data_IF_331603146580
#
_entry.id   IF_331603146580
#
_cell.length_a   1.000
_cell.length_b   1.000
_cell.length_c   1.000
_cell.angle_alpha   90.00
_cell.angle_beta   90.00
_cell.angle_gamma   90.00
#
_symmetry.space_group_name_H-M   'P 1'
#
loop_
_entity.id
_entity.type
_entity.pdbx_description
1 polymer ?
#
# COMPACT_ATOMS: atom_id res chain seq x y z
N UNK A 1 -13.34 1.44 -1.87
CA UNK A 1 -14.18 2.55 -2.04
C UNK A 1 -13.97 3.71 -3.03
N UNK A 2 -12.43 4.16 -3.40
CA UNK A 2 -12.16 5.57 -4.13
C UNK A 2 -11.91 4.90 -5.49
N UNK A 3 -11.26 3.84 -5.41
CA UNK A 3 -11.19 3.01 -6.70
C UNK A 3 -11.92 2.44 -7.42
N UNK A 4 -13.33 2.28 -6.64
CA UNK A 4 -14.54 1.21 -7.62
C UNK A 4 -13.64 -0.05 -7.57
N UNK A 5 -14.29 -0.98 -9.00
CA UNK A 5 -13.95 -1.81 -9.63
C UNK A 5 -12.26 -1.82 -9.86
N UNK A 6 -11.66 -3.24 -9.16
CA UNK A 6 -10.33 -3.28 -9.57
C UNK A 6 -9.89 -4.17 -10.80
N UNK A 7 -11.15 -4.74 -11.50
CA UNK A 7 -10.99 -6.07 -12.89
C UNK A 7 -10.31 -5.61 -13.93
N UNK A 8 -9.27 -6.19 -14.01
CA UNK A 8 -8.36 -5.67 -15.32
C UNK A 8 -7.34 -4.97 -14.91
N UNK A 9 -7.14 -4.06 -13.83
CA UNK A 9 -6.48 -3.21 -13.42
C UNK A 9 -5.28 -3.97 -13.04
N UNK A 10 -3.98 -3.78 -13.59
CA UNK A 10 -2.18 -3.63 -13.44
C UNK A 10 -1.78 -3.31 -12.11
N UNK A 11 -1.25 -4.20 -11.27
CA UNK A 11 -0.71 -3.79 -9.88
C UNK A 11 0.58 -4.31 -9.95
N UNK A 12 1.33 -3.44 -9.71
CA UNK A 12 2.59 -3.56 -9.41
C UNK A 12 3.04 -3.23 -8.12
N UNK A 13 3.58 -4.80 -7.23
CA UNK A 13 3.86 -4.51 -5.81
C UNK A 13 5.72 -4.51 -5.23
N UNK A 14 6.09 -3.89 -5.25
CA UNK A 14 7.44 -3.60 -4.80
C UNK A 14 7.85 -4.06 -3.53
N UNK A 15 8.60 -5.33 -3.62
CA UNK A 15 8.72 -5.83 -2.46
C UNK A 15 7.80 -7.65 -2.06
N UNK A 16 8.61 -8.46 -1.68
CA UNK A 16 8.35 -9.66 -1.73
C UNK A 16 8.09 -10.56 -0.20
N UNK A 17 8.03 -9.94 0.64
CA UNK A 17 7.65 -10.30 2.15
C UNK A 17 6.65 -11.10 2.35
N UNK A 18 6.99 -11.97 3.29
CA UNK A 18 5.75 -12.89 3.29
C UNK A 18 4.47 -12.03 4.56
N UNK A 19 5.15 -10.85 4.64
CA UNK A 19 3.70 -10.14 6.19
C UNK A 19 2.94 -9.00 4.88
N UNK A 20 3.92 -8.68 3.69
CA UNK A 20 3.04 -7.86 2.42
C UNK A 20 2.87 -7.72 1.00
N UNK A 21 3.60 -7.89 1.05
CA UNK A 21 3.79 -7.92 -0.74
C UNK A 21 3.24 -9.10 -0.96
N UNK A 22 3.71 -10.85 -0.60
CA UNK A 22 3.05 -11.63 -0.97
C UNK A 22 1.03 -12.13 -0.84
N UNK A 23 0.97 -11.72 0.46
CA UNK A 23 -0.59 -11.83 0.82
C UNK A 23 -1.50 -10.44 0.10
N UNK A 24 -0.78 -9.38 -0.29
CA UNK A 24 -1.22 -7.96 -1.10
C UNK A 24 -1.40 -8.50 -2.53
N UNK A 25 -0.62 -9.30 -3.06
CA UNK A 25 -0.37 -10.12 -4.21
C UNK A 25 -1.98 -10.95 -4.37
N UNK A 26 -2.09 -11.94 -3.34
CA UNK A 26 -3.17 -12.65 -3.71
C UNK A 26 -4.30 -11.92 -3.22
N UNK A 27 -4.50 -10.94 -2.61
CA UNK A 27 -5.79 -10.14 -2.45
C UNK A 27 -6.08 -9.24 -3.57
N UNK A 28 -5.07 -8.73 -4.38
CA UNK A 28 -5.44 -8.24 -5.85
C UNK A 28 -5.70 -9.03 -6.68
N UNK A 29 -5.35 -10.36 -6.80
CA UNK A 29 -5.80 -11.62 -7.60
C UNK A 29 -7.27 -11.70 -7.42
N UNK A 30 -6.97 -11.61 -6.26
CA UNK A 30 -8.56 -12.07 -6.06
C UNK A 30 -9.75 -10.63 -6.45
N UNK A 31 -9.50 -9.81 -6.46
CA UNK A 31 -9.75 -8.49 -7.22
C UNK A 31 -10.19 -8.09 -8.77
N UNK A 32 -9.33 -9.71 -9.24
CA UNK A 32 -9.07 -9.59 -10.79
C UNK A 32 -7.87 -8.69 -11.24
N UNK A 33 -7.66 -8.13 -10.67
CA UNK A 33 -6.18 -7.50 -10.85
C UNK A 33 -5.04 -8.62 -11.43
N UNK A 34 -4.47 -7.78 -12.62
CA UNK A 34 -2.96 -8.23 -12.81
C UNK A 34 -1.88 -7.74 -12.26
N UNK A 35 -1.78 -8.82 -11.07
CA UNK A 35 -0.44 -8.92 -10.78
C UNK A 35 1.17 -8.71 -10.83
N UNK A 36 1.93 -7.77 -10.79
CA UNK A 36 3.13 -8.30 -10.79
C UNK A 36 4.16 -7.99 -9.63
N UNK A 37 4.68 -8.91 -9.07
CA UNK A 37 5.56 -8.64 -7.86
C UNK A 37 6.83 -8.59 -7.98
N UNK A 38 7.78 -6.96 -7.69
CA UNK A 38 9.17 -6.83 -7.92
C UNK A 38 9.92 -7.19 -6.89
N UNK A 39 10.93 -6.88 -6.58
CA UNK A 39 12.01 -7.38 -5.89
C UNK A 39 13.52 -7.12 -6.21
N UNK A 40 14.53 -6.87 -5.46
CA UNK A 40 15.95 -6.38 -6.02
C UNK A 40 16.36 -6.54 -7.05
N UNK A 41 16.45 -7.95 -7.32
CA UNK A 41 16.72 -8.36 -8.38
C UNK A 41 15.76 -8.41 -10.10
N UNK A 42 14.43 -7.54 -9.87
CA UNK A 42 14.17 -6.99 -10.99
C UNK A 42 14.84 -6.22 -11.59
N UNK A 43 14.78 -6.83 -13.38
CA UNK A 43 15.14 -5.66 -14.33
C UNK A 43 14.17 -4.13 -14.40
N UNK A 44 14.72 -3.48 -14.91
CA UNK A 44 13.43 -2.32 -15.38
C UNK A 44 12.59 -1.89 -14.40
N UNK A 45 12.76 -1.92 -13.17
CA UNK A 45 11.80 -1.78 -12.29
C UNK A 45 11.10 -0.31 -12.62
N UNK A 46 11.48 0.52 -13.08
CA UNK A 46 10.57 1.68 -13.16
C UNK A 46 9.72 1.72 -14.20
N UNK A 47 10.07 0.58 -15.27
CA UNK A 47 8.96 0.60 -16.64
C UNK A 47 7.92 -0.38 -16.28
N UNK A 48 8.33 -1.55 -15.06
CA UNK A 48 6.90 -2.05 -14.53
C UNK A 48 5.96 -1.49 -14.08
N UNK A 49 6.39 -0.11 -12.83
CA UNK A 49 5.63 1.09 -12.29
C UNK A 49 5.25 1.87 -13.35
N UNK A 50 5.70 1.81 -14.22
CA UNK A 50 4.89 2.87 -15.59
C UNK A 50 3.93 2.43 -15.64
N UNK A 51 3.93 1.37 -15.90
CA UNK A 51 2.48 0.61 -16.61
C UNK A 51 1.81 0.22 -15.63
N UNK A 52 1.85 0.49 -14.15
CA UNK A 52 0.78 0.26 -13.60
C UNK A 52 -0.37 0.65 -13.10
N UNK A 53 -2.02 0.71 -12.80
CA UNK A 53 -2.93 1.33 -12.49
C UNK A 53 -2.99 1.59 -11.16
N UNK A 54 -2.01 0.50 -10.21
CA UNK A 54 -2.14 0.35 -8.88
C UNK A 54 -0.76 -0.05 -8.27
N UNK A 55 0.06 0.83 -7.10
CA UNK A 55 1.62 0.37 -7.09
C UNK A 55 1.71 0.34 -5.80
N UNK A 56 2.03 -0.27 -5.02
CA UNK A 56 2.27 -0.77 -3.69
C UNK A 56 3.66 -0.70 -3.14
N UNK A 57 4.29 0.11 -2.07
CA UNK A 57 5.61 -0.20 -2.46
C UNK A 57 5.64 -0.33 -1.05
N UNK A 58 6.67 -2.01 -0.35
CA UNK A 58 6.92 -2.62 0.68
C UNK A 58 8.52 -2.74 0.42
N UNK A 59 9.15 -2.05 0.53
CA UNK A 59 11.05 -2.32 0.14
C UNK A 59 11.80 -2.19 1.37
N UNK A 60 11.46 -1.13 2.30
CA UNK A 60 11.65 -0.48 3.04
C UNK A 60 13.24 0.16 3.27
N UNK A 61 13.01 1.38 2.17
CA UNK A 61 13.93 2.03 1.59
C UNK A 61 13.50 3.13 1.37
N UNK A 62 13.63 4.35 2.05
CA UNK A 62 13.04 6.18 2.03
C UNK A 62 13.10 6.41 0.87
N UNK A 63 12.23 7.42 0.13
CA UNK A 63 11.86 7.93 -1.10
C UNK A 63 12.52 7.36 -1.95
N UNK A 64 12.74 5.79 -2.31
CA UNK A 64 13.29 4.89 -3.69
C UNK A 64 12.30 5.57 -4.77
N UNK A 65 11.08 5.80 -4.62
CA UNK A 65 10.29 5.04 -6.07
C UNK A 65 9.74 6.89 -6.01
N UNK A 66 9.87 7.65 -6.84
CA UNK A 66 9.65 8.88 -7.84
C UNK A 66 8.56 9.06 -8.19
N UNK A 67 7.92 10.24 -8.48
CA UNK A 67 7.08 10.62 -9.30
C UNK A 67 7.05 9.97 -10.82
N UNK A 68 8.66 10.21 -11.26
CA UNK A 68 8.73 9.96 -12.84
C UNK A 68 8.72 8.34 -13.09
N UNK A 69 8.72 7.53 -12.22
CA UNK A 69 8.18 6.29 -12.01
C UNK A 69 6.96 5.80 -12.42
N UNK A 70 5.92 6.89 -11.82
CA UNK A 70 4.18 6.61 -12.33
C UNK A 70 3.66 7.25 -13.35
N UNK A 71 2.92 6.32 -13.51
CA UNK A 71 2.15 6.66 -14.61
C UNK A 71 0.98 7.67 -14.31
N UNK A 72 0.47 8.22 -14.73
CA UNK A 72 -0.55 9.64 -14.30
C UNK A 72 -2.26 8.92 -14.18
N UNK A 73 -1.94 9.67 -12.57
CA UNK A 73 -3.45 8.87 -12.10
C UNK A 73 -3.33 7.47 -11.66
N UNK A 74 -2.47 7.02 -11.40
CA UNK A 74 -1.91 5.86 -10.73
C UNK A 74 -2.17 5.81 -9.19
N UNK A 75 -3.24 4.81 -8.92
CA UNK A 75 -2.82 4.91 -7.19
C UNK A 75 -1.90 4.26 -6.67
N UNK A 76 -0.96 4.76 -5.40
CA UNK A 76 0.22 4.43 -4.87
C UNK A 76 -0.40 4.50 -3.31
N UNK A 77 0.10 2.72 -3.01
CA UNK A 77 0.03 2.36 -1.35
C UNK A 77 1.23 2.47 -1.09
N UNK A 78 1.94 3.33 -0.47
CA UNK A 78 3.17 3.67 0.38
C UNK A 78 2.83 2.48 2.06
N UNK A 79 3.69 1.87 2.06
CA UNK A 79 3.74 0.64 2.91
C UNK A 79 5.65 1.05 4.23
N UNK A 80 5.82 1.92 3.27
CA UNK A 80 7.69 1.96 3.86
C UNK A 80 6.55 3.12 5.22
N UNK A 81 7.74 2.43 6.28
CA UNK A 81 7.57 3.87 7.57
C UNK A 81 9.44 3.59 7.73
N UNK A 82 9.99 4.77 7.41
CA UNK A 82 11.46 4.94 7.58
C UNK A 82 12.13 5.96 8.31
N UNK A 83 13.15 5.71 9.18
CA UNK A 83 13.03 7.04 9.96
C UNK A 83 14.82 8.00 9.32
N UNK A 84 14.58 9.02 9.07
CA UNK A 84 15.70 9.79 8.10
C UNK A 84 16.20 10.56 9.65
N UNK A 85 17.45 10.90 9.24
CA UNK A 85 18.13 11.62 10.25
C UNK A 85 18.04 13.05 9.46
N UNK A 86 17.55 13.92 10.01
CA UNK A 86 17.97 15.51 9.60
C UNK A 86 19.13 16.17 10.71
N UNK A 87 19.87 16.81 10.15
CA UNK A 87 20.75 17.70 10.60
C UNK A 87 20.48 18.18 12.31
N UNK A 88 19.21 18.19 12.34
CA UNK A 88 18.40 18.81 13.70
C UNK A 88 18.01 17.58 15.37
N UNK A 89 18.91 16.78 14.41
CA UNK A 89 18.50 15.05 15.41
C UNK A 89 17.46 14.94 15.68
N UNK A 90 15.76 15.29 14.94
CA UNK A 90 14.84 15.35 14.79
C UNK A 90 14.14 13.94 14.27
N UNK A 91 15.02 13.22 13.43
CA UNK A 91 14.59 12.14 12.92
C UNK A 91 12.96 12.20 12.11
N UNK A 92 13.05 12.39 10.88
CA UNK A 92 11.68 12.55 9.98
C UNK A 92 11.11 10.90 9.33
N UNK A 93 9.96 10.82 9.82
CA UNK A 93 9.23 9.55 9.30
C UNK A 93 9.04 9.83 7.52
N UNK A 94 9.57 8.72 6.98
CA UNK A 94 9.28 9.15 5.56
C UNK A 94 8.68 7.45 4.99
N UNK A 95 8.05 7.81 3.57
CA UNK A 95 7.83 6.14 2.58
C UNK A 95 8.76 5.79 2.42
N UNK A 96 8.61 5.11 1.28
CA UNK A 96 9.42 4.33 0.58
C UNK A 96 9.42 5.08 -1.13
N UNK A 97 8.06 5.82 -0.95
CA UNK A 97 8.34 7.03 -1.82
C UNK A 97 8.22 8.43 -1.67
N UNK A 98 8.76 8.94 -2.98
CA UNK A 98 8.98 10.23 -2.28
C UNK A 98 7.80 11.10 -2.91
N UNK A 99 7.24 11.27 -1.47
CA UNK A 99 5.90 11.63 -1.54
C UNK A 99 5.94 13.23 -2.44
N UNK A 100 6.26 14.17 -2.56
CA UNK A 100 6.34 15.65 -2.93
C UNK A 100 6.36 15.55 -4.62
N UNK A 101 6.88 14.23 -4.93
CA UNK A 101 6.83 14.22 -6.99
C UNK A 101 5.94 13.38 -6.92
N UNK A 102 5.21 12.35 -6.20
CA UNK A 102 4.72 11.21 -6.95
C UNK A 102 3.02 12.00 -6.59
N UNK A 103 2.97 12.84 -5.65
CA UNK A 103 1.66 13.23 -5.10
C UNK A 103 1.11 14.22 -6.67
N UNK A 104 2.15 14.91 -7.14
CA UNK A 104 2.04 15.49 -8.65
C UNK A 104 1.32 14.65 -9.98
N UNK A 105 1.22 13.67 -9.64
CA UNK A 105 1.22 12.27 -10.82
C UNK A 105 0.58 11.25 -10.40
N UNK A 106 0.33 11.09 -9.22
CA UNK A 106 -0.91 10.36 -8.96
C UNK A 106 -1.88 10.32 -8.18
N UNK A 107 -2.90 9.54 -8.74
CA UNK A 107 -4.72 10.03 -8.70
C UNK A 107 -5.20 9.88 -7.68
N UNK A 108 -4.23 8.68 -6.72
CA UNK A 108 -4.10 9.12 -5.11
C UNK A 108 -3.26 8.49 -4.57
N UNK A 109 -2.73 8.75 -3.72
CA UNK A 109 -1.70 8.18 -2.38
C UNK A 109 -2.08 8.45 -1.53
N UNK A 110 -1.30 7.36 -0.21
CA UNK A 110 -1.21 7.28 1.33
C UNK A 110 -0.31 8.38 1.53
N UNK A 111 -0.16 8.82 2.62
CA UNK A 111 0.79 10.00 2.97
C UNK A 111 1.33 8.88 4.59
N UNK A 112 2.60 9.00 4.69
CA UNK A 112 3.70 8.38 5.67
C UNK A 112 4.07 9.86 6.39
N UNK A 113 3.55 9.52 8.03
CA UNK A 113 2.94 9.20 8.39
C UNK A 113 1.28 9.42 8.10
N UNK A 114 0.81 8.19 8.65
CA UNK A 114 -0.62 8.64 8.60
C UNK A 114 -1.40 8.09 7.83
N UNK A 115 -0.85 7.22 6.76
CA UNK A 115 -2.09 5.81 5.40
C UNK A 115 -2.32 4.53 6.16
N UNK A 116 -1.45 3.96 5.29
CA UNK A 116 -1.35 2.53 5.98
C UNK A 116 -0.93 2.62 7.54
N UNK A 117 -0.38 2.63 8.27
CA UNK A 117 -0.27 2.68 9.59
C UNK A 117 -1.43 2.46 10.52
N UNK A 118 -2.11 3.46 10.83
CA UNK A 118 -3.98 3.48 11.19
C UNK A 118 -4.74 2.46 10.43
N UNK A 119 -4.39 2.18 9.31
CA UNK A 119 -6.01 0.78 9.45
C UNK A 119 -5.27 -0.47 9.91
N UNK A 120 -3.55 -0.23 9.57
CA UNK A 120 -3.47 -1.86 10.58
C UNK A 120 -3.98 -1.74 11.79
N UNK A 121 -4.09 -1.07 12.48
CA UNK A 121 -4.75 -1.22 14.07
C UNK A 121 -5.74 -1.43 13.65
N UNK A 122 -6.87 -0.60 12.43
CA UNK A 122 -7.88 -1.13 12.91
C UNK A 122 -8.21 -2.02 12.14
N UNK A 123 -7.43 -2.57 11.29
CA UNK A 123 -7.69 -4.34 11.20
C UNK A 123 -7.66 -5.44 11.66
N UNK A 124 -6.54 -4.72 12.73
CA UNK A 124 -6.40 -5.76 13.81
C UNK A 124 -7.40 -5.68 14.87
N UNK A 125 -8.14 -5.19 15.23
CA UNK A 125 -9.40 -4.88 16.02
C UNK A 125 -11.08 -5.00 15.36
N UNK A 126 -10.50 -5.37 14.32
CA UNK A 126 -11.60 -6.08 13.49
C UNK A 126 -11.52 -7.44 13.69
N UNK A 127 -10.31 -7.92 13.25
CA UNK A 127 -10.04 -9.48 13.06
C UNK A 127 -9.83 -10.02 14.56
N UNK A 128 -9.27 -9.50 15.85
CA UNK A 128 -9.93 -9.49 17.22
C UNK A 128 -11.11 -10.32 17.41
N UNK A 129 -12.09 -8.75 16.80
CA UNK A 129 -13.61 -9.02 17.01
C UNK A 129 -14.46 -10.39 16.38
N UNK A 130 -13.77 -10.28 15.10
CA UNK A 130 -14.33 -11.43 14.43
C UNK A 130 -13.90 -12.83 14.84
N UNK A 131 -12.60 -12.63 15.54
CA UNK A 131 -12.19 -14.57 16.01
C UNK A 131 -12.69 -14.71 17.48
N UNK A 132 -13.40 -13.44 18.27
CA UNK A 132 -13.76 -14.01 19.43
C UNK A 132 -15.30 -14.32 18.97
N UNK A 133 -15.78 -13.70 18.27
CA UNK A 133 -17.25 -13.86 17.94
C UNK A 133 -17.38 -15.65 17.36
N UNK A 134 -16.28 -16.07 16.79
CA UNK A 134 -16.15 -17.32 15.64
C UNK A 134 -15.99 -17.61 17.20
N UNK A 135 -15.21 -18.09 17.81
CA UNK A 135 -14.79 -18.56 19.26
C UNK A 135 -15.94 -19.03 20.06
N UNK A 136 -17.05 -17.69 20.20
CA UNK A 136 -18.43 -17.79 21.13
C UNK A 136 -19.40 -18.49 20.34
N UNK A 137 -19.66 -18.48 18.95
CA UNK A 137 -20.47 -18.91 17.93
C UNK A 137 -21.67 -17.64 18.08
N UNK A 138 -20.80 -15.99 18.32
CA UNK A 138 -21.65 -15.13 17.90
C UNK A 138 -21.41 -14.32 17.02
N UNK A 139 -22.85 -13.90 15.82
CA UNK A 139 -22.73 -13.80 15.04
C UNK A 139 -21.64 -12.11 15.09
N UNK A 140 -20.95 -12.19 13.92
CA UNK A 140 -19.83 -11.38 13.43
C UNK A 140 -21.06 -10.02 13.53
N UNK A 141 -20.72 -8.46 14.19
CA UNK A 141 -21.73 -7.93 13.61
C UNK A 141 -21.24 -7.12 12.36
N UNK A 142 -21.93 -6.52 11.53
CA UNK A 142 -21.68 -5.92 9.82
C UNK A 142 -20.99 -4.58 10.62
N UNK A 143 -19.62 -4.15 10.05
CA UNK A 143 -19.52 -2.87 10.36
C UNK A 143 -19.73 -1.88 9.34
N UNK A 144 -20.76 -1.06 9.16
CA UNK A 144 -20.69 -0.11 8.22
C UNK A 144 -19.62 0.91 8.52
N UNK A 145 -19.24 1.91 7.26
CA UNK A 145 -18.81 2.67 7.26
C UNK A 145 -18.90 3.85 8.44
N UNK A 146 -18.87 4.83 8.82
CA UNK A 146 -19.40 6.24 9.83
C UNK A 146 -19.56 7.10 8.70
N UNK A 147 -21.17 6.97 8.62
CA UNK A 147 -22.01 8.08 7.66
C UNK A 147 -21.67 9.41 8.50
N UNK A 148 -20.73 10.19 7.29
CA UNK A 148 -20.52 11.52 8.09
C UNK A 148 -21.94 12.49 8.04
#
# INVERSE_FOLDING_TARGET
>A
DQLGDLTGKRAVILGRSNIVGKPMAALLLREHCTVTITHSRTRDLEAECRRADIVVVAVGQPEMVKGDWLQAGATVIDVGINRTLTPDSKGRLVGDVEFASAVEVAGAITPVPGGVGPMTIACLLLNTLTAACRQHGITVPEIKPATE
#
